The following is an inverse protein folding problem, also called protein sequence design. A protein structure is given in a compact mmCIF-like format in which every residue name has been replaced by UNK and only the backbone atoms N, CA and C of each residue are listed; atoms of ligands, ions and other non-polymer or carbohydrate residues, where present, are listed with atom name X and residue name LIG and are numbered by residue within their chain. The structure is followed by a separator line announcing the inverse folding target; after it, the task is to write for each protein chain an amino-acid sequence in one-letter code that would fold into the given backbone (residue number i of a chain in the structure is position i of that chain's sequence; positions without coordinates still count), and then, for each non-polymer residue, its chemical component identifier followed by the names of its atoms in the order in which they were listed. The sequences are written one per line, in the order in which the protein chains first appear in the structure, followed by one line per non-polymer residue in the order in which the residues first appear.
data_IF_408913454911
#
_entry.id   IF_408913454911
#
_cell.length_a   1.000
_cell.length_b   1.000
_cell.length_c   1.000
_cell.angle_alpha   90.00
_cell.angle_beta   90.00
_cell.angle_gamma   90.00
#
_symmetry.space_group_name_H-M   'P 1'
#
loop_
_entity.id
_entity.type
_entity.pdbx_description
1 polymer ?
#
# COMPACT_ATOMS: atom_id res chain seq x y z
N UNK A 1 -36.81 -9.83 -19.24
CA UNK A 1 -35.80 -9.60 -17.63
C UNK A 1 -35.15 -10.22 -17.05
N UNK A 2 -34.97 -11.77 -17.62
CA UNK A 2 -34.06 -12.71 -17.16
C UNK A 2 -32.44 -12.54 -17.82
N UNK A 3 -32.79 -11.91 -19.53
CA UNK A 3 -31.33 -11.51 -20.18
C UNK A 3 -30.71 -10.22 -19.30
N UNK A 4 -31.02 -9.16 -19.31
CA UNK A 4 -30.89 -8.31 -18.33
C UNK A 4 -30.32 -8.56 -17.22
N UNK A 5 -30.89 -9.40 -16.30
CA UNK A 5 -30.35 -9.76 -15.16
C UNK A 5 -29.32 -10.82 -15.29
N UNK A 6 -28.84 -11.72 -15.78
CA UNK A 6 -27.63 -12.21 -16.44
C UNK A 6 -26.16 -11.59 -17.20
N UNK A 7 -26.87 -10.57 -17.89
CA UNK A 7 -26.29 -9.39 -18.59
C UNK A 7 -25.39 -8.84 -17.45
N UNK A 8 -25.91 -8.00 -16.43
CA UNK A 8 -25.86 -7.31 -15.11
C UNK A 8 -24.66 -8.64 -13.79
N UNK A 9 -25.17 -9.36 -14.46
CA UNK A 9 -24.38 -10.17 -12.88
C UNK A 9 -23.38 -10.66 -13.78
N UNK A 10 -23.25 -11.19 -15.60
CA UNK A 10 -21.83 -11.34 -15.79
C UNK A 10 -20.99 -10.23 -15.74
N UNK A 11 -21.23 -8.93 -16.10
CA UNK A 11 -20.24 -7.58 -16.23
C UNK A 11 -20.06 -7.52 -14.35
N UNK A 12 -20.79 -7.96 -13.80
CA UNK A 12 -20.54 -7.53 -12.35
C UNK A 12 -19.11 -8.22 -11.78
N UNK A 13 -19.29 -9.76 -12.31
CA UNK A 13 -18.67 -10.66 -11.82
C UNK A 13 -17.42 -10.05 -12.78
N UNK A 14 -17.26 -10.37 -13.84
CA UNK A 14 -16.21 -9.88 -14.46
C UNK A 14 -15.34 -8.75 -13.67
N UNK A 15 -16.24 -8.10 -13.86
CA UNK A 15 -15.42 -6.82 -12.70
C UNK A 15 -14.45 -6.59 -11.49
N UNK A 16 -15.80 -8.02 -10.41
CA UNK A 16 -15.03 -8.06 -9.30
C UNK A 16 -13.54 -9.01 -9.65
N UNK A 17 -13.69 -9.94 -10.57
CA UNK A 17 -12.56 -10.81 -11.16
C UNK A 17 -11.21 -10.00 -11.52
N UNK A 18 -11.94 -9.05 -12.22
CA UNK A 18 -10.66 -8.02 -12.25
C UNK A 18 -10.03 -7.02 -11.73
N UNK A 19 -10.97 -6.97 -10.74
CA UNK A 19 -9.99 -6.24 -9.51
C UNK A 19 -9.35 -7.02 -8.84
N UNK A 20 -9.69 -8.62 -8.20
CA UNK A 20 -8.53 -9.31 -7.93
C UNK A 20 -6.95 -9.68 -8.51
N UNK A 21 -6.93 -9.10 -9.90
CA UNK A 21 -5.59 -9.08 -10.23
C UNK A 21 -4.84 -7.74 -9.83
N UNK A 22 -3.72 -8.02 -9.55
CA UNK A 22 -2.74 -7.32 -8.98
C UNK A 22 -2.16 -6.17 -10.12
N UNK A 23 -2.21 -6.00 -11.18
CA UNK A 23 -2.06 -5.12 -12.48
C UNK A 23 -3.04 -4.26 -11.91
N UNK A 24 -2.67 -2.86 -12.62
CA UNK A 24 -3.05 -1.56 -12.56
C UNK A 24 -4.50 -1.34 -13.56
N UNK A 25 -4.20 -1.97 -14.77
CA UNK A 25 -4.86 -2.12 -15.76
C UNK A 25 -6.39 -2.82 -15.62
N UNK A 26 -5.79 -4.06 -15.31
CA UNK A 26 -7.48 -4.84 -14.84
C UNK A 26 -8.22 -4.17 -14.01
N UNK A 27 -6.97 -3.29 -12.91
CA UNK A 27 -8.27 -3.22 -11.67
C UNK A 27 -8.95 -1.89 -11.97
N UNK A 28 -8.21 -1.16 -12.87
CA UNK A 28 -9.16 0.25 -13.56
C UNK A 28 -9.91 -0.28 -15.04
N UNK A 29 -9.58 -0.89 -15.60
CA UNK A 29 -10.79 -1.96 -16.23
C UNK A 29 -11.69 -2.83 -15.19
N UNK A 30 -11.61 -3.05 -14.43
CA UNK A 30 -12.96 -3.96 -13.16
C UNK A 30 -13.12 -2.78 -12.31
N UNK A 31 -13.30 -1.37 -12.25
CA UNK A 31 -13.69 -0.89 -11.58
C UNK A 31 -14.72 0.22 -12.92
N UNK A 32 -14.53 0.27 -13.86
CA UNK A 32 -15.20 0.84 -14.79
C UNK A 32 -16.33 0.37 -14.90
N UNK A 33 -16.27 -1.36 -15.38
CA UNK A 33 -17.14 -2.75 -15.19
C UNK A 33 -17.97 -2.31 -14.04
N UNK A 34 -17.72 -2.20 -12.83
CA UNK A 34 -18.53 -1.70 -11.45
C UNK A 34 -19.38 -0.82 -12.26
N UNK A 35 -19.13 0.58 -12.77
CA UNK A 35 -19.75 1.35 -12.86
C UNK A 35 -20.91 1.05 -14.22
N UNK A 36 -20.34 0.22 -15.33
CA UNK A 36 -20.94 -0.05 -16.36
C UNK A 36 -22.50 -0.79 -15.67
N UNK A 37 -21.94 -1.50 -14.93
CA UNK A 37 -22.57 -2.87 -13.98
C UNK A 37 -24.04 -1.98 -13.50
N UNK A 38 -23.72 -0.94 -12.33
CA UNK A 38 -24.32 0.01 -12.30
C UNK A 38 -25.43 0.55 -13.12
N UNK A 39 -25.16 1.18 -13.60
CA UNK A 39 -26.13 1.67 -14.80
C UNK A 39 -27.15 0.77 -15.51
N UNK A 40 -25.80 -0.74 -15.86
CA UNK A 40 -27.20 -2.03 -16.32
C UNK A 40 -28.22 -1.79 -15.42
N UNK A 41 -27.79 -2.37 -13.98
CA UNK A 41 -29.06 -3.16 -12.92
C UNK A 41 -29.73 -2.06 -12.82
N UNK A 42 -29.95 -0.58 -12.55
CA UNK A 42 -31.02 0.48 -12.98
C UNK A 42 -31.89 0.34 -14.08
N UNK A 43 -31.20 0.37 -15.06
CA UNK A 43 -31.48 1.05 -16.38
C UNK A 43 -32.73 -0.92 -16.91
N UNK A 44 -31.92 -1.94 -16.52
CA UNK A 44 -32.66 -3.08 -16.40
C UNK A 44 -33.98 -3.23 -15.85
N UNK A 45 -34.01 -2.57 -14.55
CA UNK A 45 -35.36 -2.54 -13.61
C UNK A 45 -35.90 -1.55 -13.70
N UNK A 46 -35.93 -0.32 -14.24
CA UNK A 46 -36.66 0.72 -14.51
C UNK A 46 -36.79 1.60 -15.80
N UNK A 47 -36.77 0.73 -17.01
CA UNK A 47 -36.49 1.12 -18.48
C UNK A 47 -35.86 2.45 -18.57
N UNK A 48 -35.04 3.48 -17.30
CA UNK A 48 -34.50 5.11 -17.37
C UNK A 48 -33.30 4.58 -17.58
N UNK A 49 -32.91 5.15 -18.63
CA UNK A 49 -31.46 5.63 -19.33
C UNK A 49 -31.02 6.59 -18.14
N UNK A 50 -31.84 7.81 -17.66
CA UNK A 50 -31.14 8.53 -16.87
C UNK A 50 -31.43 7.80 -14.98
N UNK A 51 -31.79 6.96 -14.81
CA UNK A 51 -31.86 6.87 -13.62
C UNK A 51 -30.23 5.68 -13.96
N UNK A 52 -30.49 4.99 -14.88
CA UNK A 52 -29.14 4.09 -14.78
C UNK A 52 -28.11 4.92 -14.89
N UNK A 53 -27.96 5.94 -15.11
CA UNK A 53 -26.81 7.04 -15.48
C UNK A 53 -26.58 7.86 -14.30
N UNK A 54 -27.71 8.16 -13.94
CA UNK A 54 -27.35 8.67 -11.96
C UNK A 54 -26.86 7.40 -10.98
N UNK A 55 -27.16 6.57 -11.68
CA UNK A 55 -26.75 5.52 -10.56
C UNK A 55 -24.74 5.20 -10.86
N UNK A 56 -24.51 5.21 -12.39
CA UNK A 56 -23.42 5.00 -12.72
C UNK A 56 -22.95 6.41 -11.98
N UNK A 57 -23.15 7.67 -12.24
CA UNK A 57 -22.19 8.88 -11.59
C UNK A 57 -21.92 9.13 -10.17
N UNK A 58 -22.89 8.40 -9.32
CA UNK A 58 -23.30 8.32 -7.99
C UNK A 58 -21.66 7.76 -7.31
N UNK A 59 -21.27 6.46 -8.10
CA UNK A 59 -19.63 6.31 -7.71
C UNK A 59 -18.57 7.00 -7.80
N UNK A 60 -18.89 8.33 -8.68
CA UNK A 60 -17.63 9.15 -8.45
C UNK A 60 -17.36 10.23 -7.43
N UNK A 61 -18.70 10.10 -6.45
CA UNK A 61 -19.17 10.86 -5.44
C UNK A 61 -18.61 10.25 -4.09
N UNK A 62 -18.59 8.52 -4.48
CA UNK A 62 -17.60 8.17 -2.88
C UNK A 62 -16.65 8.73 -2.87
N UNK A 63 -15.48 9.27 -3.37
CA UNK A 63 -14.81 9.66 -2.86
C UNK A 63 -14.84 10.98 -1.71
N UNK A 64 -15.81 12.01 -2.12
CA UNK A 64 -16.37 13.05 -1.99
C UNK A 64 -16.94 13.04 -0.40
N UNK A 65 -17.68 11.62 -0.02
CA UNK A 65 -18.12 11.11 1.02
C UNK A 65 -16.99 10.62 2.50
N UNK A 66 -16.11 10.32 1.23
CA UNK A 66 -14.78 9.61 2.64
C UNK A 66 -14.00 10.68 2.79
N UNK A 67 -13.82 11.83 1.99
CA UNK A 67 -12.98 12.75 2.52
C UNK A 67 -14.21 14.00 3.42
N UNK A 68 -15.51 14.39 3.25
CA UNK A 68 -16.11 14.75 3.93
C UNK A 68 -16.36 14.38 5.39
N UNK A 69 -16.44 12.76 5.89
CA UNK A 69 -16.45 12.36 6.65
C UNK A 69 -14.89 11.49 7.47
N UNK A 70 -14.41 11.07 6.60
CA UNK A 70 -12.70 10.85 7.49
C UNK A 70 -12.02 11.70 7.82
N UNK A 71 -11.71 12.37 6.29
CA UNK A 71 -10.59 14.03 6.38
C UNK A 71 -11.01 14.88 7.60
N UNK A 72 -11.98 15.25 7.54
CA UNK A 72 -12.17 16.04 8.36
C UNK A 72 -12.30 16.12 10.30
N UNK A 73 -11.95 14.13 10.73
CA UNK A 73 -11.70 14.30 11.61
C UNK A 73 -10.38 13.13 12.05
N UNK A 74 -9.26 13.44 10.40
CA UNK A 74 -8.18 13.04 10.68
C UNK A 74 -6.88 14.07 11.68
N UNK A 75 -6.47 13.39 12.89
CA UNK A 75 -5.99 14.91 13.66
C UNK A 75 -4.71 14.32 13.23
N UNK A 76 -3.73 15.19 12.33
CA UNK A 76 -2.11 14.34 12.59
C UNK A 76 -1.31 15.09 13.50
N UNK A 77 -0.83 14.46 14.35
CA UNK A 77 0.23 15.09 15.26
C UNK A 77 1.02 15.97 14.99
N UNK A 78 1.60 17.19 15.95
CA UNK A 78 1.77 18.33 15.37
C UNK A 78 3.35 17.98 14.99
N UNK A 79 3.84 16.81 16.11
CA UNK A 79 5.37 16.92 16.35
C UNK A 79 5.03 15.08 16.18
N UNK A 80 5.83 14.51 15.54
CA UNK A 80 6.54 13.48 15.40
C UNK A 80 7.44 13.03 15.30
N UNK A 81 7.91 12.37 16.62
CA UNK A 81 9.47 12.18 17.32
C UNK A 81 9.48 10.67 17.26
N UNK A 82 10.40 9.85 16.80
CA UNK A 82 10.54 8.35 17.19
C UNK A 82 11.32 8.38 18.00
N UNK A 83 10.97 7.15 18.73
CA UNK A 83 11.47 6.73 20.13
C UNK A 83 11.92 5.74 20.12
N UNK A 84 13.17 4.87 21.22
CA UNK A 84 13.45 3.81 21.48
C UNK A 84 12.37 2.90 21.56
N UNK A 85 12.41 1.63 20.82
CA UNK A 85 11.01 0.70 21.01
C UNK A 85 11.64 -0.80 21.67
N UNK A 86 10.94 -1.36 22.72
CA UNK A 86 11.05 -2.99 22.16
C UNK A 86 10.65 -3.44 20.77
N UNK A 87 11.00 -4.39 20.59
CA UNK A 87 10.20 -6.05 19.79
C UNK A 87 9.03 -5.83 19.95
N UNK A 88 7.69 -6.00 19.44
CA UNK A 88 6.20 -6.46 19.42
C UNK A 88 6.83 -7.78 19.98
N UNK A 89 5.72 -8.60 20.22
CA UNK A 89 5.80 -10.04 20.68
C UNK A 89 5.48 -11.11 19.83
N UNK A 90 6.06 -12.18 19.38
CA UNK A 90 5.67 -12.92 18.75
C UNK A 90 3.97 -13.26 18.25
N UNK A 91 3.02 -13.45 19.41
CA UNK A 91 1.94 -13.15 18.80
C UNK A 91 1.40 -12.19 18.22
N UNK A 92 2.01 -10.93 18.54
CA UNK A 92 1.59 -9.22 18.04
C UNK A 92 2.27 -9.50 16.90
N UNK A 93 3.32 -9.56 15.74
CA UNK A 93 4.08 -9.72 14.82
C UNK A 93 5.22 -11.58 14.65
N UNK A 94 4.32 -12.38 14.37
CA UNK A 94 4.64 -13.53 14.11
C UNK A 94 6.12 -13.40 12.90
N UNK A 95 6.44 -12.54 11.75
CA UNK A 95 7.04 -12.85 11.21
C UNK A 95 8.42 -12.34 11.04
N UNK A 96 8.14 -11.24 12.59
CA UNK A 96 9.21 -10.62 12.70
C UNK A 96 11.08 -11.15 12.70
N UNK A 97 10.77 -12.11 13.56
CA UNK A 97 12.23 -13.15 13.70
C UNK A 97 12.65 -13.76 12.47
N UNK A 98 11.64 -14.26 12.27
CA UNK A 98 12.19 -14.70 10.23
C UNK A 98 12.72 -13.82 9.46
N UNK A 99 11.84 -12.55 9.50
CA UNK A 99 12.72 -11.49 8.29
C UNK A 99 13.47 -10.72 8.91
N UNK A 100 13.32 -10.97 10.43
CA UNK A 100 15.40 -10.31 10.66
C UNK A 100 16.54 -11.16 10.22
N UNK A 101 15.78 -12.67 10.20
CA UNK A 101 16.69 -13.35 9.76
C UNK A 101 17.71 -13.07 8.70
N UNK A 102 15.97 -13.16 7.71
CA UNK A 102 16.44 -13.22 6.28
C UNK A 102 17.18 -11.85 6.26
N UNK A 103 17.12 -10.64 6.63
CA UNK A 103 17.60 -9.53 6.24
C UNK A 103 19.09 -9.61 6.73
N UNK A 104 19.37 -9.81 7.82
CA UNK A 104 20.76 -10.06 8.50
C UNK A 104 21.94 -11.43 7.74
N UNK A 105 21.34 -12.31 6.86
CA UNK A 105 22.05 -13.01 6.05
C UNK A 105 22.49 -12.82 4.51
N UNK A 106 21.55 -11.44 4.43
CA UNK A 106 22.18 -10.91 3.57
C UNK A 106 23.51 -9.50 3.90
N UNK A 107 23.56 -9.81 5.27
CA UNK A 107 24.50 -9.49 5.62
C UNK A 107 24.38 -7.84 6.10
N UNK A 108 23.15 -7.56 6.18
CA UNK A 108 22.57 -6.23 7.48
C UNK A 108 22.65 -6.67 8.90
N UNK A 109 22.80 -5.90 9.33
CA UNK A 109 23.22 -5.48 10.67
C UNK A 109 22.35 -4.75 11.68
N UNK A 110 21.61 -4.94 12.73
CA UNK A 110 20.76 -4.56 13.43
C UNK A 110 21.33 -3.18 14.21
N UNK A 111 20.92 -2.10 13.78
CA UNK A 111 21.02 -0.80 14.23
C UNK A 111 19.96 -0.64 15.78
N UNK A 112 18.75 -0.75 15.46
CA UNK A 112 18.08 -0.36 16.77
C UNK A 112 16.19 -0.82 16.42
N UNK A 113 15.78 -0.59 17.35
CA UNK A 113 14.23 -0.96 16.98
C UNK A 113 14.21 0.69 17.82
N UNK A 114 12.84 1.09 16.74
CA UNK A 114 12.53 2.68 17.01
C UNK A 114 10.53 2.56 16.32
N UNK A 115 10.13 3.43 16.98
CA UNK A 115 8.46 3.75 16.91
C UNK A 115 8.17 4.82 17.39
N UNK A 116 6.44 4.77 17.17
CA UNK A 116 5.47 5.77 17.91
C UNK A 116 4.50 5.11 17.81
N UNK A 117 4.27 5.88 19.15
CA UNK A 117 2.65 5.57 19.16
C UNK A 117 1.06 6.67 19.13
N UNK A 118 -0.04 6.63 18.59
CA UNK A 118 -0.58 8.07 18.89
C UNK A 118 -1.79 7.51 18.97
N UNK A 119 -2.52 7.86 20.27
CA UNK A 119 -4.07 7.18 19.59
C UNK A 119 -3.91 6.19 19.67
N UNK A 120 -5.06 5.18 18.66
CA UNK A 120 -5.17 3.86 18.39
C UNK A 120 -4.45 3.30 17.16
N UNK A 121 -3.21 4.57 16.50
CA UNK A 121 -2.12 4.19 15.72
C UNK A 121 -0.69 3.61 16.63
N UNK A 122 -0.01 2.34 16.43
CA UNK A 122 1.05 2.13 16.73
C UNK A 122 1.70 1.65 15.47
N UNK A 123 3.44 2.32 15.18
CA UNK A 123 4.41 2.15 14.56
C UNK A 123 5.21 1.69 15.05
N UNK A 124 5.48 0.32 14.62
CA UNK A 124 7.47 -0.30 14.77
C UNK A 124 8.27 -0.44 13.47
N UNK A 125 9.70 0.22 13.52
CA UNK A 125 10.31 -0.32 13.04
C UNK A 125 11.34 -0.83 13.84
N UNK A 126 11.70 -1.86 13.09
CA UNK A 126 13.45 -2.40 13.39
C UNK A 126 14.22 -1.80 12.44
N UNK A 127 15.23 -1.37 12.80
CA UNK A 127 16.55 -0.65 11.64
C UNK A 127 17.40 -1.85 11.30
N UNK A 128 18.13 -1.35 9.94
CA UNK A 128 19.12 -2.43 9.79
C UNK A 128 20.05 -1.40 8.55
N UNK A 129 21.48 -1.40 8.67
CA UNK A 129 23.14 -1.18 7.94
C UNK A 129 23.41 -1.87 7.22
N UNK A 130 23.71 -1.87 6.21
CA UNK A 130 24.68 -2.48 5.61
C UNK A 130 25.99 -1.31 5.08
N UNK A 131 27.56 -1.41 5.24
CA UNK A 131 28.15 -0.28 5.36
C UNK A 131 28.82 -0.67 3.85
N UNK A 132 29.19 -1.66 3.07
CA UNK A 132 29.30 -2.25 2.40
C UNK A 132 28.59 -1.43 1.19
N UNK A 133 27.21 -1.96 1.23
CA UNK A 133 26.53 -1.54 0.10
C UNK A 133 25.96 0.23 0.34
N UNK A 134 26.22 0.82 1.83
CA UNK A 134 25.65 1.93 2.12
C UNK A 134 24.53 2.04 2.47
N UNK A 135 23.42 0.69 2.56
CA UNK A 135 22.27 1.00 2.48
C UNK A 135 21.69 0.92 4.06
N UNK A 136 20.52 1.05 3.81
CA UNK A 136 19.64 0.93 5.23
C UNK A 136 18.10 0.39 4.83
N UNK A 137 17.94 -1.16 5.10
CA UNK A 137 17.28 -1.84 5.83
C UNK A 137 15.85 -1.85 6.70
N UNK A 138 14.68 -1.55 6.65
CA UNK A 138 13.51 -1.41 7.60
C UNK A 138 12.57 -2.05 7.46
N UNK A 139 12.14 -3.40 8.79
CA UNK A 139 10.43 -3.60 8.84
C UNK A 139 10.03 -2.29 9.62
N UNK A 140 8.72 -2.26 8.66
CA UNK A 140 7.77 -1.58 9.33
C UNK A 140 6.62 -2.22 9.81
N UNK A 141 6.19 -2.12 10.87
CA UNK A 141 4.89 -2.47 11.39
C UNK A 141 3.88 -1.40 11.28
N UNK A 142 2.87 -1.48 11.04
CA UNK A 142 1.83 -0.42 11.10
C UNK A 142 0.88 -0.88 11.67
N UNK A 143 -0.04 -0.59 12.77
CA UNK A 143 -1.26 -0.93 13.71
C UNK A 143 -2.36 -0.11 13.57
N UNK A 144 -3.38 -0.31 13.29
CA UNK A 144 -4.95 0.79 13.35
C UNK A 144 -5.82 -0.08 13.71
N UNK A 145 -6.14 -0.12 15.01
CA UNK A 145 -7.94 -0.70 15.35
C UNK A 145 -7.52 -2.27 15.06
N UNK A 146 -8.16 -2.68 14.12
CA UNK A 146 -8.30 -4.51 13.64
C UNK A 146 -7.47 -4.24 12.68
N UNK A 147 -6.61 -3.79 11.92
CA UNK A 147 -5.99 -3.66 10.70
C UNK A 147 -4.56 -3.35 11.03
N UNK A 148 -3.49 -4.84 11.28
CA UNK A 148 -2.36 -4.66 11.26
C UNK A 148 -1.36 -5.09 9.83
N UNK A 149 -0.78 -4.25 9.25
CA UNK A 149 -0.03 -4.80 8.12
C UNK A 149 1.65 -4.12 8.29
N UNK A 150 2.64 -4.72 7.83
CA UNK A 150 4.00 -4.69 7.82
C UNK A 150 4.50 -4.27 6.23
N UNK A 151 5.56 -3.79 5.96
CA UNK A 151 6.39 -4.01 4.62
C UNK A 151 7.93 -3.84 5.08
N UNK A 152 8.53 -3.80 4.04
CA UNK A 152 9.87 -3.61 4.01
C UNK A 152 10.03 -2.79 3.03
N UNK A 153 11.32 -1.86 3.54
CA UNK A 153 11.90 -0.66 3.28
C UNK A 153 13.44 -0.81 2.97
N UNK A 154 14.05 -0.55 1.76
CA UNK A 154 15.54 -0.61 1.80
C UNK A 154 15.78 1.17 1.41
N UNK A 155 16.64 1.30 1.63
CA UNK A 155 17.32 2.96 0.72
C UNK A 155 18.71 3.36 1.05
N UNK A 156 19.51 3.80 -0.16
CA UNK A 156 20.59 4.68 0.39
C UNK A 156 20.32 5.80 -0.08
N UNK A 157 21.56 6.41 0.13
CA UNK A 157 21.69 8.14 0.09
C UNK A 157 22.83 8.12 -1.00
N UNK A 158 22.30 8.70 -2.49
CA UNK A 158 23.66 9.40 -2.93
C UNK A 158 24.41 10.50 -2.44
N UNK A 159 25.22 10.73 -2.95
CA UNK A 159 26.02 12.28 -2.65
C UNK A 159 25.66 13.66 -3.14
N UNK A 160 24.40 13.42 -4.41
CA UNK A 160 24.05 14.42 -3.89
C UNK A 160 22.63 14.59 -3.67
N UNK A 161 22.49 13.92 -2.39
CA UNK A 161 21.58 13.71 -1.43
C UNK A 161 19.87 13.52 -2.14
N UNK A 162 20.01 12.81 -3.31
CA UNK A 162 19.24 12.13 -3.80
C UNK A 162 18.80 10.67 -3.40
N UNK A 163 17.48 10.49 -2.49
CA UNK A 163 17.45 9.11 -1.84
C UNK A 163 16.53 8.23 -2.51
N UNK A 164 17.40 6.82 -2.89
CA UNK A 164 16.64 5.48 -3.68
C UNK A 164 15.92 4.81 -2.65
N UNK A 165 14.88 4.43 -2.94
CA UNK A 165 13.86 3.63 -1.92
C UNK A 165 13.35 2.59 -2.63
N UNK A 166 13.95 1.20 -2.39
CA UNK A 166 13.02 0.22 -3.01
C UNK A 166 11.83 -0.24 -1.34
N UNK A 167 10.66 -0.26 -1.99
CA UNK A 167 9.90 -1.04 -0.69
C UNK A 167 8.83 -2.27 -1.28
N UNK A 168 7.72 -2.41 -0.79
CA UNK A 168 7.05 -3.62 -1.02
C UNK A 168 5.47 -2.59 -0.55
N UNK A 169 5.53 -1.86 -0.17
CA UNK A 169 4.52 -1.01 0.97
C UNK A 169 2.73 -1.49 0.00
N UNK A 170 1.97 -1.91 0.65
CA UNK A 170 0.79 -2.53 0.48
C UNK A 170 -0.30 -1.51 -0.40
N UNK A 171 -0.52 -0.72 0.40
CA UNK A 171 -1.37 0.66 0.08
C UNK A 171 -0.62 1.69 -1.11
N UNK A 172 -1.95 2.61 -1.70
CA UNK A 172 -1.81 3.41 -2.59
C UNK A 172 -0.95 4.80 -1.65
N UNK A 173 -0.32 5.13 -2.24
CA UNK A 173 -0.08 6.73 -1.88
C UNK A 173 -1.08 7.84 -1.38
N UNK A 174 -0.91 8.31 -0.21
CA UNK A 174 -2.16 9.21 0.11
C UNK A 174 -1.11 10.40 -0.23
N UNK A 175 -0.26 10.68 -0.30
CA UNK A 175 0.31 12.02 -0.30
C UNK A 175 1.66 11.64 -1.81
N UNK A 176 1.54 13.37 -1.95
CA UNK A 176 3.20 13.29 -3.20
C UNK A 176 4.48 13.00 -2.24
N UNK A 177 5.41 12.32 -2.92
CA UNK A 177 6.46 12.53 -2.42
C UNK A 177 7.77 13.65 -2.26
N UNK A 178 7.85 13.73 -1.89
CA UNK A 178 9.42 14.75 -2.02
C UNK A 178 10.21 14.36 -3.39
N UNK A 179 10.41 15.63 -3.90
CA UNK A 179 11.39 15.79 -5.37
C UNK A 179 12.92 14.82 -5.32
N UNK A 180 13.18 15.09 -3.94
CA UNK A 180 14.76 14.26 -3.74
C UNK A 180 14.53 12.54 -3.62
N UNK A 181 12.80 11.93 -3.24
CA UNK A 181 12.91 10.99 -3.14
C UNK A 181 12.85 9.96 -4.56
N UNK A 182 12.98 8.73 -4.64
CA UNK A 182 13.22 8.19 -6.13
C UNK A 182 12.72 6.74 -5.21
N UNK A 183 11.77 6.02 -6.28
CA UNK A 183 10.73 5.50 -5.60
C UNK A 183 10.32 4.03 -6.37
N UNK A 184 11.54 2.84 -6.26
CA UNK A 184 11.20 1.32 -6.71
C UNK A 184 9.94 0.43 -5.75
N UNK A 185 8.71 0.99 -6.40
CA UNK A 185 8.05 -0.16 -5.69
C UNK A 185 7.63 -1.39 -6.35
N UNK A 186 8.00 -2.26 -5.36
CA UNK A 186 8.14 -4.07 -5.40
C UNK A 186 6.40 -4.65 -4.91
N UNK A 187 6.20 -5.71 -5.21
CA UNK A 187 4.94 -6.01 -4.64
C UNK A 187 5.42 -6.64 -3.25
N UNK A 188 4.08 -6.73 -2.48
CA UNK A 188 3.78 -7.11 -0.97
C UNK A 188 4.55 -8.52 -0.63
N UNK A 189 4.30 -9.66 -1.71
CA UNK A 189 4.91 -11.24 -1.08
C UNK A 189 6.31 -11.23 -1.74
N UNK A 190 6.97 -10.33 -2.05
CA UNK A 190 7.94 -10.53 -2.39
C UNK A 190 9.40 -10.98 -0.86
N UNK A 191 10.24 -11.75 -0.88
CA UNK A 191 10.88 -11.83 -0.36
C UNK A 191 12.23 -11.02 -0.30
N UNK A 192 12.56 -10.49 1.06
CA UNK A 192 13.96 -9.79 1.31
C UNK A 192 14.87 -9.79 0.51
N UNK A 193 15.29 -10.68 0.04
CA UNK A 193 16.60 -11.00 -1.16
C UNK A 193 16.04 -10.33 -2.64
N UNK A 194 15.00 -10.43 -3.31
CA UNK A 194 13.52 -10.30 -4.35
C UNK A 194 14.07 -8.56 -3.65
N UNK A 195 13.21 -8.23 -2.78
CA UNK A 195 13.41 -6.65 -2.32
C UNK A 195 14.74 -6.02 -2.79
N UNK A 196 16.19 -6.63 -2.39
CA UNK A 196 17.16 -6.15 -2.18
C UNK A 196 18.11 -6.53 -3.71
N UNK A 197 17.43 -7.30 -4.74
CA UNK A 197 18.81 -7.38 -5.31
C UNK A 197 17.55 -6.10 -6.54
N UNK A 198 16.34 -6.48 -6.62
CA UNK A 198 15.52 -5.06 -7.07
C UNK A 198 15.98 -3.70 -6.64
N UNK A 199 16.54 -3.31 -5.33
CA UNK A 199 17.28 -2.17 -4.99
C UNK A 199 18.68 -1.63 -5.59
N UNK A 200 19.18 -2.98 -5.83
CA UNK A 200 20.43 -2.70 -6.53
C UNK A 200 20.11 -2.89 -7.61
N UNK A 201 19.45 -3.14 -8.83
CA UNK A 201 19.24 -3.08 -9.84
C UNK A 201 18.60 -1.61 -9.90
N UNK A 202 18.16 -0.73 -8.75
CA UNK A 202 17.58 0.77 -9.03
C UNK A 202 18.57 1.46 -9.02
N UNK A 203 19.66 1.27 -7.95
CA UNK A 203 20.95 1.98 -8.64
C UNK A 203 21.24 1.86 -9.43
N UNK A 204 22.01 1.03 -9.84
CA UNK A 204 22.91 0.29 -10.99
C UNK A 204 22.17 1.15 -12.19
N UNK A 205 20.75 1.27 -12.09
CA UNK A 205 20.30 1.89 -13.66
C UNK A 205 20.20 3.56 -13.28
N UNK A 206 20.65 3.79 -12.22
CA UNK A 206 20.14 5.22 -12.09
C UNK A 206 21.81 6.42 -11.51
N UNK A 207 22.66 5.49 -11.41
CA UNK A 207 24.05 5.68 -10.51
C UNK A 207 24.44 5.72 -9.15
#
# INVERSE_FOLDING_TARGET
MLFGVFLTLGVAMLSVALRSFQNSYSQKAGALGIIIASFLAIFFITGSWLLGLAAAVSWLFLPWLEILTRIRALRLPKEKQLRPKNAPSSDSFPALSEITREIEDEGFVQVGDAGWDWEDYRQFFRLFYKEEDRAQAAICLNEQHDLSFYYLRISSRAKGGTIWTTWNYPLSYGLKVTPQFRINRQRPDQSFWRLYQSHREFLRRNG
#
